data_IF_588754231026
#
_entry.id   IF_588754231026
#
_cell.length_a   1.000
_cell.length_b   1.000
_cell.length_c   1.000
_cell.angle_alpha   90.00
_cell.angle_beta   90.00
_cell.angle_gamma   90.00
#
_symmetry.space_group_name_H-M   'P 1'
#
loop_
_entity.id
_entity.type
_entity.pdbx_description
1 polymer ?
#
# COMPACT_ATOMS: atom_id res chain seq x y z
N UNK A 1 21.34 16.38 6.98
CA UNK A 1 21.62 15.19 6.88
C UNK A 1 21.11 14.36 5.49
N UNK A 2 22.09 13.74 5.14
CA UNK A 2 21.56 12.61 4.02
C UNK A 2 20.73 11.93 4.60
N UNK A 3 19.32 12.14 3.74
CA UNK A 3 18.04 10.88 3.98
C UNK A 3 18.79 9.42 3.55
N UNK A 4 18.43 8.58 4.57
CA UNK A 4 18.93 7.35 4.46
C UNK A 4 17.55 6.12 4.54
N UNK A 5 17.40 6.27 2.80
CA UNK A 5 16.61 5.20 2.59
C UNK A 5 16.96 3.37 3.63
N UNK A 6 16.00 3.19 3.75
CA UNK A 6 15.99 1.35 4.44
C UNK A 6 15.44 0.95 3.15
N UNK A 7 15.81 -0.48 2.84
CA UNK A 7 15.06 -1.49 1.93
C UNK A 7 14.74 -2.70 3.35
N UNK A 8 13.60 -3.33 3.12
CA UNK A 8 13.29 -4.65 3.48
C UNK A 8 13.20 -5.43 2.14
N UNK A 9 13.38 -6.85 2.24
CA UNK A 9 12.94 -7.60 1.13
C UNK A 9 14.47 -7.47 0.18
N UNK A 10 14.54 -8.27 -0.86
CA UNK A 10 15.39 -8.90 -1.79
C UNK A 10 16.27 -7.41 -2.10
N UNK A 11 17.41 -7.16 -2.18
CA UNK A 11 18.17 -6.33 -2.79
C UNK A 11 17.97 -6.26 -4.71
N UNK A 12 17.21 -4.98 -5.20
CA UNK A 12 17.16 -4.79 -6.07
C UNK A 12 18.27 -3.39 -6.80
N UNK A 13 18.06 -3.19 -8.15
CA UNK A 13 19.28 -2.60 -8.47
C UNK A 13 18.32 -1.36 -8.61
N UNK A 14 18.58 -0.10 -8.91
CA UNK A 14 17.97 1.00 -9.50
C UNK A 14 17.13 1.13 -10.17
N UNK A 15 18.02 0.00 -11.50
CA UNK A 15 17.60 0.16 -12.99
C UNK A 15 16.15 -0.78 -13.57
N UNK A 16 16.26 -1.67 -12.35
CA UNK A 16 15.63 -2.72 -12.68
C UNK A 16 13.44 -2.12 -11.73
N UNK A 17 13.96 -1.09 -11.00
CA UNK A 17 12.66 -0.60 -10.50
C UNK A 17 12.27 0.10 -11.61
N UNK A 18 10.76 -0.09 -12.06
CA UNK A 18 9.87 0.78 -12.93
C UNK A 18 8.92 1.58 -12.06
N UNK A 19 8.66 2.77 -12.12
CA UNK A 19 7.43 3.60 -11.13
C UNK A 19 6.35 3.56 -12.03
N UNK A 20 5.17 3.14 -11.36
CA UNK A 20 4.27 3.43 -11.73
C UNK A 20 3.53 4.74 -11.05
N UNK A 21 4.08 5.07 -9.88
CA UNK A 21 3.82 6.28 -9.03
C UNK A 21 5.08 6.90 -8.13
N UNK A 22 5.18 7.98 -8.03
CA UNK A 22 6.02 9.05 -7.75
C UNK A 22 5.41 10.61 -7.36
N UNK A 23 5.49 10.42 -5.82
CA UNK A 23 5.11 11.75 -5.44
C UNK A 23 5.74 13.10 -6.06
N UNK A 24 4.82 14.35 -6.81
CA UNK A 24 5.72 15.19 -6.60
C UNK A 24 4.86 16.51 -5.71
N UNK A 25 5.34 17.03 -5.55
CA UNK A 25 5.01 18.42 -4.76
C UNK A 25 3.46 19.25 -6.12
N UNK A 26 2.68 19.16 -5.60
CA UNK A 26 1.62 20.10 -5.89
C UNK A 26 1.12 19.61 -6.95
N UNK A 27 1.58 17.98 -7.76
CA UNK A 27 0.62 17.47 -8.30
C UNK A 27 -0.52 16.72 -8.08
N UNK A 28 -1.92 15.97 -8.42
CA UNK A 28 -2.87 15.32 -7.71
C UNK A 28 -2.39 14.15 -7.16
N UNK A 29 -2.48 13.32 -6.16
CA UNK A 29 -2.66 11.93 -5.83
C UNK A 29 -3.42 11.16 -6.46
N UNK A 30 -3.12 9.85 -7.31
CA UNK A 30 -3.98 9.22 -7.64
C UNK A 30 -4.82 8.24 -6.69
N UNK A 31 -4.26 8.08 -5.33
CA UNK A 31 -4.25 7.30 -4.27
C UNK A 31 -5.29 7.75 -4.04
N UNK A 32 -6.36 6.73 -3.34
CA UNK A 32 -7.65 7.06 -3.02
C UNK A 32 -8.03 6.41 -1.39
N UNK A 33 -8.40 7.42 -0.39
CA UNK A 33 -8.71 7.04 1.04
C UNK A 33 -10.45 5.94 0.86
N UNK A 34 -10.20 4.84 1.84
CA UNK A 34 -11.72 3.91 1.74
C UNK A 34 -11.62 3.57 3.09
N UNK A 35 -12.91 3.75 3.99
CA UNK A 35 -12.89 3.19 5.39
C UNK A 35 -14.10 2.42 5.18
N UNK A 36 -14.57 1.76 6.40
CA UNK A 36 -15.43 0.83 6.70
C UNK A 36 -16.99 1.27 7.03
N UNK A 37 -17.01 2.90 6.80
CA UNK A 37 -17.92 3.69 7.03
C UNK A 37 -18.59 2.99 6.13
N UNK A 38 -18.95 2.32 4.70
CA UNK A 38 -19.86 2.31 3.82
C UNK A 38 -20.70 0.52 4.47
N UNK A 39 -19.67 0.24 5.64
CA UNK A 39 -20.32 -1.06 6.57
C UNK A 39 -20.64 0.26 7.65
N UNK A 40 -21.29 0.81 7.82
CA UNK A 40 -21.56 1.26 9.26
C UNK A 40 -20.43 1.52 10.11
N UNK A 41 -19.43 1.48 9.61
CA UNK A 41 -18.01 1.22 10.52
C UNK A 41 -17.86 2.68 11.18
N UNK A 42 -16.97 3.18 12.31
CA UNK A 42 -16.78 4.66 12.86
C UNK A 42 -15.03 5.26 12.50
N UNK A 43 -14.41 4.25 11.61
CA UNK A 43 -13.06 4.41 11.00
C UNK A 43 -12.97 5.65 10.29
N UNK A 44 -12.54 6.59 10.24
CA UNK A 44 -12.51 7.87 9.60
C UNK A 44 -10.54 8.06 8.95
N UNK A 45 -11.09 8.77 7.87
CA UNK A 45 -9.39 9.38 7.52
C UNK A 45 -9.58 9.95 6.03
N UNK A 46 -8.11 10.16 5.45
CA UNK A 46 -8.53 11.14 4.08
C UNK A 46 -6.76 10.88 3.41
N UNK A 47 -7.12 11.07 2.65
CA UNK A 47 -5.53 11.40 1.89
C UNK A 47 -5.33 13.16 1.72
N UNK A 48 -3.83 12.92 1.89
CA UNK A 48 -3.09 14.35 2.24
C UNK A 48 -2.02 13.95 1.40
N UNK A 49 -1.76 15.04 0.33
CA UNK A 49 -0.35 15.63 0.08
C UNK A 49 0.38 16.57 1.01
N UNK A 50 1.74 15.22 1.65
CA UNK A 50 2.61 16.27 2.21
C UNK A 50 4.24 16.45 2.20
N UNK A 51 5.10 16.83 2.55
CA UNK A 51 6.80 16.82 2.98
C UNK A 51 7.31 16.10 4.27
N UNK A 52 7.83 14.67 3.49
CA UNK A 52 8.03 14.08 5.34
C UNK A 52 9.24 14.00 4.67
N UNK A 53 10.17 13.85 6.05
CA UNK A 53 11.59 13.60 6.22
C UNK A 53 12.23 14.26 4.45
N UNK A 54 11.79 15.46 4.31
CA UNK A 54 12.26 15.90 2.81
C UNK A 54 11.73 15.78 1.37
N UNK A 55 10.90 14.92 1.83
CA UNK A 55 10.30 14.16 0.18
C UNK A 55 8.98 14.28 -0.27
N UNK A 56 8.60 14.58 -0.95
CA UNK A 56 7.47 15.03 -1.17
C UNK A 56 6.14 13.67 -1.13
N UNK A 57 5.35 13.57 -0.36
CA UNK A 57 4.50 12.13 -0.21
C UNK A 57 3.66 12.34 -0.22
N UNK A 58 2.46 11.25 -0.52
CA UNK A 58 0.75 11.11 0.23
C UNK A 58 0.55 10.69 1.07
N UNK A 59 0.17 11.05 2.09
CA UNK A 59 0.10 10.29 3.09
C UNK A 59 -1.72 10.21 3.49
N UNK A 60 -2.17 8.90 4.32
CA UNK A 60 -3.29 8.48 4.39
C UNK A 60 -3.33 8.77 6.29
N UNK A 61 -4.13 9.77 6.62
CA UNK A 61 -4.22 10.29 8.25
C UNK A 61 -5.56 9.90 8.46
N UNK A 62 -5.74 9.47 9.85
CA UNK A 62 -7.02 9.23 10.11
C UNK A 62 -7.04 8.71 11.25
N UNK A 63 -7.79 7.41 11.70
CA UNK A 63 -8.19 6.89 12.94
C UNK A 63 -9.22 5.64 12.55
N UNK A 64 -8.77 4.32 13.25
CA UNK A 64 -9.37 3.05 12.88
C UNK A 64 -10.41 2.69 14.55
N UNK A 65 -11.48 2.68 13.96
CA UNK A 65 -12.27 2.19 15.58
C UNK A 65 -12.81 0.63 15.15
N UNK A 66 -13.23 -0.02 16.55
CA UNK A 66 -13.91 -1.01 16.22
C UNK A 66 -15.49 -1.26 16.14
N UNK A 67 -15.94 -0.43 16.20
CA UNK A 67 -16.71 0.23 16.62
C UNK A 67 -17.75 -0.77 15.69
N UNK A 68 -19.04 -1.33 15.90
CA UNK A 68 -19.84 -1.14 14.45
C UNK A 68 -19.10 -2.23 13.64
N UNK A 69 -18.31 -3.26 14.23
CA UNK A 69 -17.85 -4.64 13.74
C UNK A 69 -17.04 -3.69 12.21
N UNK A 70 -16.13 -2.30 12.75
CA UNK A 70 -15.62 -2.12 11.69
C UNK A 70 -13.87 -2.55 12.25
N UNK A 71 -12.90 -1.57 12.12
CA UNK A 71 -11.88 -1.65 11.91
C UNK A 71 -10.74 -1.21 11.10
N UNK A 72 -11.17 -0.25 9.58
CA UNK A 72 -10.39 -0.80 8.72
C UNK A 72 -10.58 1.06 8.21
N UNK A 73 -9.36 1.32 7.67
CA UNK A 73 -9.20 2.50 7.13
C UNK A 73 -7.41 2.52 5.65
N UNK A 74 -7.65 2.61 4.43
CA UNK A 74 -7.01 2.32 3.70
C UNK A 74 -6.88 3.16 2.63
N UNK A 75 -5.82 3.73 2.12
CA UNK A 75 -4.92 4.21 0.77
C UNK A 75 -4.93 2.99 -0.58
N UNK A 76 -5.87 2.91 -1.80
CA UNK A 76 -5.77 2.53 -2.54
C UNK A 76 -5.66 3.29 -3.73
N UNK A 77 -4.58 2.58 -4.77
CA UNK A 77 -3.82 2.94 -5.96
C UNK A 77 -4.17 1.96 -6.92
N UNK A 78 -5.37 2.17 -7.87
CA UNK A 78 -5.58 1.50 -9.27
C UNK A 78 -4.60 1.04 -9.99
N UNK A 79 -4.40 -0.16 -10.79
CA UNK A 79 -3.48 -0.08 -11.60
C UNK A 79 -4.08 -0.59 -13.20
N UNK A 80 -3.43 0.05 -14.05
CA UNK A 80 -4.39 0.43 -15.29
C UNK A 80 -4.10 -0.58 -16.28
N UNK A 81 -5.13 -1.46 -16.48
CA UNK A 81 -5.46 -2.47 -17.95
C UNK A 81 -4.36 -2.59 -18.48
N UNK A 82 -3.16 -3.38 -18.69
CA UNK A 82 -2.51 -3.65 -19.86
C UNK A 82 -1.21 -3.41 -19.91
N UNK A 83 -0.65 -3.12 -18.51
CA UNK A 83 0.37 -3.38 -18.01
C UNK A 83 0.99 -4.59 -17.82
N UNK A 84 2.33 -5.10 -18.37
CA UNK A 84 3.24 -6.04 -18.47
C UNK A 84 3.10 -6.98 -17.30
N UNK A 85 2.48 -7.02 -16.63
CA UNK A 85 2.67 -7.51 -14.94
C UNK A 85 3.54 -8.66 -14.57
N UNK A 86 3.28 -9.92 -15.12
CA UNK A 86 3.71 -11.12 -15.50
C UNK A 86 5.21 -11.08 -15.91
N UNK A 87 5.73 -10.01 -16.27
CA UNK A 87 7.10 -9.70 -17.08
C UNK A 87 7.94 -9.32 -15.28
N UNK A 88 7.37 -8.57 -14.29
CA UNK A 88 8.14 -8.41 -13.08
C UNK A 88 7.53 -9.48 -12.38
N UNK A 89 9.06 -9.36 -11.11
CA UNK A 89 9.03 -9.93 -10.47
C UNK A 89 8.53 -9.83 -8.95
N UNK A 90 7.81 -8.95 -8.82
CA UNK A 90 7.46 -7.85 -7.55
C UNK A 90 6.75 -6.83 -7.94
N UNK A 91 6.84 -6.07 -6.76
CA UNK A 91 6.55 -4.64 -6.16
C UNK A 91 7.20 -4.42 -5.34
N UNK A 92 7.25 -2.98 -5.61
CA UNK A 92 7.84 -2.17 -4.49
C UNK A 92 7.12 -0.93 -3.93
N UNK A 93 7.58 -0.99 -2.68
CA UNK A 93 6.52 0.84 -2.03
C UNK A 93 7.64 1.06 -1.26
N UNK A 94 7.58 2.50 -0.99
CA UNK A 94 8.43 2.89 -0.20
C UNK A 94 7.30 4.06 0.98
N UNK A 95 7.68 3.83 1.95
CA UNK A 95 6.72 4.17 3.07
C UNK A 95 7.36 5.10 4.19
N UNK A 96 6.65 5.57 4.73
CA UNK A 96 6.93 6.13 6.09
C UNK A 96 5.85 6.94 6.73
N UNK A 97 6.00 6.70 8.45
CA UNK A 97 4.90 6.74 9.47
C UNK A 97 5.56 6.32 10.76
N UNK A 98 4.57 6.89 12.26
CA UNK A 98 4.70 6.16 13.12
C UNK A 98 5.11 4.82 12.97
N UNK A 99 5.71 4.15 14.42
CA UNK A 99 6.14 2.67 14.29
C UNK A 99 4.46 1.87 14.42
N UNK A 100 4.26 0.93 13.11
CA UNK A 100 3.11 0.00 13.17
C UNK A 100 3.15 -0.62 11.89
N UNK A 101 2.36 -1.77 12.12
CA UNK A 101 1.97 -2.57 11.02
C UNK A 101 0.96 -2.43 10.56
N UNK A 102 1.19 -2.29 9.11
CA UNK A 102 0.29 -1.83 7.75
C UNK A 102 0.14 -3.66 6.71
N UNK A 103 -1.21 -3.53 6.15
CA UNK A 103 -0.74 -4.72 5.61
C UNK A 103 -1.22 -4.24 3.86
N UNK A 104 0.24 -5.14 3.43
CA UNK A 104 -0.48 -4.46 1.59
C UNK A 104 -1.31 -5.41 1.22
N UNK A 105 -2.59 -4.89 0.43
CA UNK A 105 -3.35 -5.90 -0.21
C UNK A 105 -3.58 -5.24 -1.78
N UNK A 106 -3.15 -6.29 -2.16
CA UNK A 106 -3.28 -6.76 -3.79
C UNK A 106 -4.63 -7.35 -3.94
N UNK A 107 -5.68 -6.55 -4.99
CA UNK A 107 -6.52 -7.35 -5.60
C UNK A 107 -6.63 -7.32 -7.39
N UNK A 108 -7.05 -9.03 -7.54
CA UNK A 108 -6.81 -9.36 -8.61
C UNK A 108 -8.31 -9.54 -9.49
N UNK A 109 -8.40 -10.12 -10.81
CA UNK A 109 -9.92 -10.19 -11.43
C UNK A 109 -10.66 -11.13 -11.32
N UNK A 110 -9.70 -12.08 -10.22
CA UNK A 110 -10.59 -13.35 -9.64
C UNK A 110 -11.28 -13.21 -8.69
N UNK A 111 -11.16 -12.03 -8.06
CA UNK A 111 -11.41 -11.56 -6.64
C UNK A 111 -12.60 -10.93 -6.57
N UNK A 112 -14.01 -11.97 -6.58
CA UNK A 112 -15.35 -11.35 -6.37
C UNK A 112 -16.01 -10.72 -5.20
N UNK A 113 -15.18 -11.24 -3.73
CA UNK A 113 -15.60 -9.97 -2.58
C UNK A 113 -14.75 -9.15 -2.01
N UNK A 114 -15.62 -8.49 -1.57
CA UNK A 114 -14.58 -7.38 -0.61
C UNK A 114 -13.40 -7.47 0.35
N UNK A 115 -13.77 -8.82 0.91
CA UNK A 115 -13.08 -8.66 1.92
C UNK A 115 -12.18 -10.09 1.40
N UNK A 116 -11.71 -10.29 0.52
CA UNK A 116 -10.82 -10.99 -0.26
C UNK A 116 -9.63 -10.58 -0.36
N UNK A 117 -8.09 -10.67 -0.58
CA UNK A 117 -6.76 -10.13 -1.27
C UNK A 117 -5.95 -11.23 -1.20
N UNK A 118 -5.10 -10.73 -1.95
CA UNK A 118 -3.37 -11.49 -1.40
C UNK A 118 -3.14 -10.00 -0.73
N UNK A 119 -2.26 -10.64 0.16
CA UNK A 119 -1.25 -10.12 0.82
C UNK A 119 -0.20 -10.26 1.70
N UNK A 120 0.69 -9.16 2.51
CA UNK A 120 1.49 -9.25 2.92
C UNK A 120 1.66 -8.12 4.33
N UNK A 121 2.30 -7.96 5.26
CA UNK A 121 2.23 -7.21 6.16
C UNK A 121 3.70 -6.20 6.43
N UNK A 122 3.87 -5.33 6.56
CA UNK A 122 4.14 -4.54 6.26
C UNK A 122 5.15 -3.75 7.51
N UNK A 123 6.28 -3.88 8.28
CA UNK A 123 6.00 -2.84 9.20
C UNK A 123 7.35 -1.35 9.59
N UNK A 124 6.42 -0.47 9.35
CA UNK A 124 6.38 0.78 8.98
C UNK A 124 7.06 1.62 10.53
N UNK A 125 8.35 2.37 9.78
CA UNK A 125 9.07 2.68 11.06
C UNK A 125 9.04 4.10 10.89
N UNK A 126 9.59 5.09 11.28
CA UNK A 126 9.50 6.59 11.44
C UNK A 126 11.24 6.72 10.94
N UNK A 127 11.07 6.19 9.31
CA UNK A 127 11.87 7.05 8.42
C UNK A 127 11.99 6.07 6.75
N UNK A 128 11.79 6.68 6.13
CA UNK A 128 11.62 6.07 4.77
C UNK A 128 12.25 4.48 4.40
N UNK A 129 11.68 3.65 3.88
CA UNK A 129 11.83 2.73 4.32
C UNK A 129 11.04 1.92 2.61
N UNK A 130 11.63 1.45 2.14
CA UNK A 130 11.38 0.66 0.72
C UNK A 130 11.30 -0.91 1.29
N UNK A 131 10.08 -0.80 0.79
CA UNK A 131 9.44 -2.81 1.15
C UNK A 131 9.23 -3.17 -0.19
N UNK A 132 10.55 -4.21 -0.63
CA UNK A 132 10.63 -4.92 -1.91
C UNK A 132 9.73 -6.16 -1.76
N UNK A 133 9.12 -6.33 -2.19
CA UNK A 133 7.79 -7.51 -2.39
C UNK A 133 7.66 -8.38 -3.47
N UNK A 134 8.01 -9.40 -3.38
CA UNK A 134 8.19 -10.64 -4.61
C UNK A 134 6.87 -10.98 -4.60
N UNK A 135 6.32 -11.20 -5.41
CA UNK A 135 4.79 -12.48 -5.83
C UNK A 135 4.79 -13.73 -4.74
N UNK A 136 5.76 -14.05 -4.97
CA UNK A 136 5.66 -15.17 -3.45
C UNK A 136 5.60 -14.79 -2.17
N UNK A 137 5.86 -13.82 -1.65
CA UNK A 137 5.27 -13.26 -0.20
C UNK A 137 3.73 -13.21 -0.48
N UNK A 138 2.94 -12.66 -0.98
CA UNK A 138 1.37 -12.60 -1.47
C UNK A 138 0.96 -13.34 -0.83
N UNK A 139 0.11 -13.87 0.32
CA UNK A 139 -0.61 -14.74 0.69
C UNK A 139 -1.54 -14.63 0.19
N UNK A 140 -2.52 -15.69 -0.06
CA UNK A 140 -4.22 -15.74 -0.63
C UNK A 140 -4.75 -15.56 1.28
N UNK A 141 -5.83 -14.94 1.43
CA UNK A 141 -6.39 -14.06 2.02
C UNK A 141 -7.91 -14.44 1.58
N UNK A 142 -8.79 -15.44 2.57
CA UNK A 142 -10.16 -15.52 2.41
C UNK A 142 -10.30 -16.37 1.20
N UNK A 143 -9.37 -16.35 0.10
CA UNK A 143 -9.65 -17.54 -1.01
C UNK A 143 -8.75 -18.45 -1.44
N UNK A 144 -9.44 -19.41 -2.34
CA UNK A 144 -8.75 -20.48 -2.68
C UNK A 144 -7.88 -20.35 -4.07
N UNK A 145 -7.81 -19.20 -4.33
CA UNK A 145 -7.46 -18.57 -5.70
C UNK A 145 -5.69 -18.47 -5.80
N UNK A 146 -5.27 -18.96 -6.45
CA UNK A 146 -3.87 -18.73 -6.81
C UNK A 146 -3.93 -16.98 -7.47
N UNK A 147 -2.04 -16.34 -6.22
CA UNK A 147 -1.90 -14.76 -7.41
C UNK A 147 -1.46 -15.06 -8.65
N UNK A 148 -2.23 -14.52 -9.23
CA UNK A 148 -1.89 -14.32 -11.22
C UNK A 148 -1.43 -12.70 -10.78
N UNK A 149 -0.01 -12.02 -11.17
CA UNK A 149 0.66 -10.80 -11.60
C UNK A 149 -0.42 -10.26 -12.53
N UNK A 150 -0.75 -10.62 -13.39
CA UNK A 150 -1.17 -10.66 -14.98
C UNK A 150 -2.86 -9.95 -14.48
N UNK A 151 -3.67 -10.37 -13.64
CA UNK A 151 -5.02 -10.24 -13.34
C UNK A 151 -5.13 -9.24 -12.30
N UNK A 152 -3.95 -8.31 -12.14
CA UNK A 152 -3.80 -7.11 -10.89
C UNK A 152 -4.46 -5.95 -11.09
N UNK A 153 -5.63 -5.21 -10.38
CA UNK A 153 -6.65 -4.40 -10.88
C UNK A 153 -6.02 -2.89 -9.76
N UNK A 154 -5.61 -3.38 -8.40
CA UNK A 154 -5.12 -2.10 -7.35
C UNK A 154 -4.06 -2.96 -6.29
N UNK A 155 -3.18 -1.95 -5.75
CA UNK A 155 -3.11 -2.32 -4.46
C UNK A 155 -3.89 -0.78 -3.23
N UNK A 156 -3.18 -1.83 -2.42
CA UNK A 156 -3.48 -0.52 -0.91
C UNK A 156 -3.20 -0.80 0.02
N UNK A 157 -2.39 -0.04 0.75
CA UNK A 157 -1.64 0.02 2.18
C UNK A 157 -3.33 0.37 3.24
N UNK A 158 -3.75 -0.63 4.23
CA UNK A 158 -4.70 -0.70 5.38
C UNK A 158 -4.30 -0.97 6.25
N UNK A 159 -5.12 0.09 7.10
CA UNK A 159 -4.65 -0.24 8.69
C UNK A 159 -5.84 -1.06 8.97
N UNK A 160 -5.47 -1.87 9.87
CA UNK A 160 -7.00 -2.92 9.94
C UNK A 160 -6.40 -3.49 11.28
N UNK A 161 -7.47 -4.61 11.97
CA UNK A 161 -7.89 -5.09 13.19
C UNK A 161 -7.24 -4.69 14.08
N UNK A 162 -7.31 -3.34 14.41
CA UNK A 162 -6.63 -2.73 15.66
C UNK A 162 -7.54 -0.85 15.64
N UNK A 163 -7.68 -0.65 16.76
CA UNK A 163 -7.98 0.95 16.66
C UNK A 163 -6.73 1.37 17.25
N UNK A 164 -6.27 2.41 16.32
CA UNK A 164 -5.07 3.40 16.42
C UNK A 164 -5.07 4.49 15.57
N UNK A 165 -4.49 5.59 15.61
CA UNK A 165 -4.22 6.70 14.41
C UNK A 165 -3.24 5.94 13.69
N UNK A 166 -3.91 6.06 12.04
CA UNK A 166 -3.19 5.83 11.20
C UNK A 166 -2.99 7.33 10.88
N UNK A 167 -1.43 6.65 10.57
CA UNK A 167 -0.27 8.19 9.74
C UNK A 167 0.93 7.51 8.78
N UNK A 168 0.41 7.34 7.85
CA UNK A 168 1.56 6.60 6.87
C UNK A 168 1.26 7.54 5.29
N UNK A 169 2.31 7.59 5.03
CA UNK A 169 2.54 8.09 3.85
C UNK A 169 3.47 7.09 2.67
N UNK A 170 3.01 7.02 1.59
CA UNK A 170 3.60 6.85 0.59
C UNK A 170 4.53 7.73 -0.60
N UNK A 171 5.63 7.57 -1.03
CA UNK A 171 6.33 8.79 -2.27
C UNK A 171 6.41 8.09 -3.35
N UNK A 172 6.50 6.67 -3.34
CA UNK A 172 6.94 5.56 -4.59
C UNK A 172 6.51 4.49 -4.42
N UNK A 173 6.17 3.92 -5.51
CA UNK A 173 5.09 2.37 -5.67
C UNK A 173 5.37 2.50 -7.15
N UNK A 174 5.74 0.86 -7.46
CA UNK A 174 5.81 0.13 -9.00
C UNK A 174 6.37 -0.97 -8.83
N UNK A 175 7.11 -1.59 -9.44
CA UNK A 175 7.36 -3.16 -10.06
C UNK A 175 9.00 -3.03 -10.17
N UNK A 176 9.37 -4.58 -9.76
CA UNK A 176 10.81 -4.77 -10.27
C UNK A 176 10.68 -5.75 -10.91
N UNK A 177 12.02 -6.15 -12.01
CA UNK A 177 12.05 -6.88 -12.83
C UNK A 177 13.77 -7.97 -11.91
#
# INVERSE_FOLDING_TARGET
>A
MKETLRTHGPAVQAEQLVDIYQARANDRSPWMAISDQVMGGESSGGIRQDCRVGSACTCLTGRTSLENNGGFLQMKLEIEPGEPLAEYAGLFIELCGPAHDYNLNVKTTQLDKPWQSFRCTLPIAPQWTRFVVPYTELSAHRTDAEFDPATMRSVAVIAIGEAFDVDVCVRRFGFYR
#
